data_IF_548582855639
#
_entry.id   IF_548582855639
#
_cell.length_a   1.000
_cell.length_b   1.000
_cell.length_c   1.000
_cell.angle_alpha   90.00
_cell.angle_beta   90.00
_cell.angle_gamma   90.00
#
_symmetry.space_group_name_H-M   'P 1'
#
loop_
_entity.id
_entity.type
_entity.pdbx_description
1 polymer ?
#
# COMPACT_ATOMS: atom_id res chain seq x y z
N UNK A 1 18.53 -9.25 65.16
CA UNK A 1 17.47 -9.93 65.08
C UNK A 1 16.75 -8.88 63.72
N UNK A 2 16.12 -9.52 63.32
CA UNK A 2 16.07 -9.17 61.95
C UNK A 2 14.84 -8.76 61.46
N UNK A 3 14.34 -7.86 60.55
CA UNK A 3 12.81 -7.04 60.36
C UNK A 3 12.91 -7.67 59.02
N UNK A 4 11.32 -8.12 59.24
CA UNK A 4 10.93 -8.76 57.93
C UNK A 4 11.02 -7.70 56.48
N UNK A 5 11.17 -8.31 55.28
CA UNK A 5 10.95 -7.72 53.86
C UNK A 5 9.81 -8.69 53.80
N UNK A 6 8.14 -8.02 53.65
CA UNK A 6 6.98 -8.32 52.86
C UNK A 6 7.42 -7.54 51.52
N UNK A 7 8.35 -8.09 50.69
CA UNK A 7 7.44 -7.57 49.13
C UNK A 7 6.20 -7.91 48.64
N UNK A 8 5.11 -7.49 48.37
CA UNK A 8 4.27 -7.56 48.16
C UNK A 8 4.41 -6.78 46.44
N UNK A 9 4.86 -8.31 45.66
CA UNK A 9 4.95 -8.08 44.13
C UNK A 9 3.87 -8.73 43.31
N UNK A 10 2.95 -8.20 43.29
CA UNK A 10 1.44 -8.35 42.69
C UNK A 10 1.84 -7.96 41.01
N UNK A 11 2.79 -8.61 40.15
CA UNK A 11 3.19 -8.59 38.70
C UNK A 11 1.67 -9.14 38.33
N UNK A 12 1.03 -8.36 37.23
CA UNK A 12 -0.17 -9.14 36.54
C UNK A 12 0.04 -10.60 35.50
N UNK A 13 -0.15 -11.58 36.46
CA UNK A 13 0.20 -12.79 35.40
C UNK A 13 -0.39 -12.31 34.33
N UNK A 14 0.66 -12.91 32.99
CA UNK A 14 -0.32 -12.81 31.50
C UNK A 14 -1.09 -13.75 31.60
N UNK A 15 -1.82 -13.71 31.65
CA UNK A 15 -3.46 -14.46 31.53
C UNK A 15 -3.67 -14.84 29.71
N UNK A 16 -2.13 -15.65 29.15
CA UNK A 16 -2.73 -16.81 27.91
C UNK A 16 -4.24 -16.73 27.63
N UNK A 17 -4.72 -16.02 26.34
CA UNK A 17 -6.13 -16.11 26.04
C UNK A 17 -5.15 -17.38 24.80
N UNK A 18 -5.82 -18.16 24.92
CA UNK A 18 -5.12 -19.51 23.64
C UNK A 18 -6.27 -19.68 23.12
N UNK A 19 -5.90 -19.74 21.58
CA UNK A 19 -6.93 -20.06 20.50
C UNK A 19 -8.21 -19.83 20.07
N UNK A 20 -8.92 -20.41 20.25
CA UNK A 20 -10.66 -19.84 19.90
C UNK A 20 -10.92 -18.75 21.04
N UNK A 21 -10.80 -19.12 22.32
CA UNK A 21 -11.00 -18.11 23.35
C UNK A 21 -10.48 -16.46 23.17
N UNK A 22 -9.19 -16.51 22.07
CA UNK A 22 -8.74 -15.52 21.78
C UNK A 22 -9.81 -14.42 20.72
N UNK A 23 -9.65 -15.19 19.71
CA UNK A 23 -10.40 -14.98 18.83
C UNK A 23 -11.75 -14.58 18.71
N UNK A 24 -12.39 -15.46 19.79
CA UNK A 24 -13.73 -14.85 20.16
C UNK A 24 -13.71 -13.90 20.91
N UNK A 25 -12.88 -13.53 21.93
CA UNK A 25 -12.86 -12.31 22.53
C UNK A 25 -11.96 -10.65 21.60
N UNK A 26 -11.62 -11.23 20.60
CA UNK A 26 -10.93 -9.96 19.45
C UNK A 26 -12.41 -9.88 18.64
N UNK A 27 -13.35 -10.91 18.72
CA UNK A 27 -14.20 -10.36 17.75
C UNK A 27 -15.36 -9.63 18.63
N UNK A 28 -15.93 -10.24 19.86
CA UNK A 28 -16.50 -9.05 20.95
C UNK A 28 -16.29 -7.90 21.13
N UNK A 29 -14.95 -7.90 21.29
CA UNK A 29 -14.11 -6.21 21.64
C UNK A 29 -14.37 -5.45 20.63
N UNK A 30 -14.27 -6.16 19.06
CA UNK A 30 -14.64 -5.30 17.94
C UNK A 30 -15.85 -4.74 17.56
N UNK A 31 -17.22 -5.79 17.76
CA UNK A 31 -18.71 -5.86 18.01
C UNK A 31 -19.40 -4.64 18.89
N UNK A 32 -18.18 -4.64 20.49
CA UNK A 32 -18.89 -4.04 21.36
C UNK A 32 -18.28 -2.05 21.06
N UNK A 33 -17.06 -2.28 20.33
CA UNK A 33 -15.95 -1.20 20.07
C UNK A 33 -17.00 0.06 18.64
N UNK A 34 -17.64 -0.84 17.81
CA UNK A 34 -18.29 -0.35 16.51
C UNK A 34 -19.58 -0.02 17.42
N UNK A 35 -20.14 -0.84 18.19
CA UNK A 35 -21.48 -0.18 18.67
C UNK A 35 -21.18 1.00 19.79
N UNK A 36 -20.16 0.89 20.54
CA UNK A 36 -19.92 2.60 21.20
C UNK A 36 -19.59 3.66 20.24
N UNK A 37 -18.69 3.47 19.29
CA UNK A 37 -18.82 3.98 18.13
C UNK A 37 -20.01 5.08 17.74
N UNK A 38 -20.88 3.84 18.09
CA UNK A 38 -22.20 4.35 16.99
C UNK A 38 -22.85 5.76 18.12
N UNK A 39 -22.48 5.56 19.86
CA UNK A 39 -23.48 6.56 20.16
C UNK A 39 -22.83 8.30 20.28
N UNK A 40 -23.68 8.84 20.30
CA UNK A 40 -23.55 10.24 20.51
C UNK A 40 -22.30 10.92 21.38
N UNK A 41 -22.06 10.26 22.20
CA UNK A 41 -20.63 10.57 23.28
C UNK A 41 -19.79 9.01 23.23
N UNK A 42 -19.04 8.70 22.47
CA UNK A 42 -18.54 7.68 22.75
C UNK A 42 -17.44 7.79 23.96
N UNK A 43 -17.31 6.54 24.57
CA UNK A 43 -16.45 6.50 25.83
C UNK A 43 -15.72 5.37 25.10
N UNK A 44 -14.45 5.55 25.23
CA UNK A 44 -13.31 5.10 24.52
C UNK A 44 -12.31 4.34 25.78
N UNK A 45 -12.27 5.02 26.97
CA UNK A 45 -10.84 4.95 27.86
C UNK A 45 -11.00 3.19 28.32
N UNK A 46 -11.93 2.50 28.25
CA UNK A 46 -12.34 1.16 28.95
C UNK A 46 -11.85 0.15 27.42
N UNK A 47 -11.86 0.36 26.44
CA UNK A 47 -11.23 -0.56 24.92
C UNK A 47 -9.53 -0.23 24.93
N UNK A 48 -8.81 1.20 25.29
CA UNK A 48 -7.56 1.20 25.44
C UNK A 48 -6.80 0.08 26.34
N UNK A 49 -7.00 -0.37 27.05
CA UNK A 49 -6.37 -1.01 28.02
C UNK A 49 -6.77 -2.80 27.50
N UNK A 50 -8.20 -3.00 27.41
CA UNK A 50 -8.83 -4.17 26.51
C UNK A 50 -7.78 -4.53 25.11
N UNK A 51 -7.52 -3.48 24.37
CA UNK A 51 -6.92 -4.00 23.14
C UNK A 51 -5.73 -4.24 23.29
N UNK A 52 -4.80 -2.99 24.62
CA UNK A 52 -3.21 -3.13 24.63
C UNK A 52 -3.41 -4.61 25.12
N UNK A 53 -4.23 -5.57 26.00
CA UNK A 53 -4.19 -6.70 26.28
C UNK A 53 -4.08 -7.88 25.18
N UNK A 54 -5.06 -7.45 24.23
CA UNK A 54 -5.14 -8.51 23.21
C UNK A 54 -4.22 -8.32 22.73
N UNK A 55 -3.59 -7.45 22.34
CA UNK A 55 -2.24 -7.24 21.05
C UNK A 55 -0.94 -7.60 21.91
N UNK A 56 -1.16 -7.47 23.68
CA UNK A 56 -0.04 -8.19 24.00
C UNK A 56 -0.42 -10.01 24.60
N UNK A 57 -1.20 -10.55 23.91
CA UNK A 57 -1.28 -11.82 24.59
C UNK A 57 -0.80 -12.69 23.17
N UNK A 58 -0.06 -12.34 22.02
CA UNK A 58 0.29 -12.88 20.88
C UNK A 58 1.20 -12.26 21.17
N UNK A 59 2.66 -12.83 20.66
CA UNK A 59 3.80 -12.78 19.98
C UNK A 59 3.71 -11.63 18.75
N UNK A 60 2.85 -12.58 17.60
CA UNK A 60 2.25 -11.81 16.26
C UNK A 60 0.93 -11.95 16.24
N UNK A 61 0.57 -10.71 17.08
CA UNK A 61 -0.98 -10.32 17.11
C UNK A 61 -1.72 -10.13 15.83
N UNK A 62 -2.89 -9.94 15.81
CA UNK A 62 -3.52 -9.62 14.43
C UNK A 62 -3.40 -8.17 14.22
N UNK A 63 -3.23 -8.38 12.21
CA UNK A 63 -3.62 -6.79 12.15
C UNK A 63 -4.49 -5.59 13.16
N UNK A 64 -5.47 -6.33 13.41
CA UNK A 64 -7.18 -5.49 14.02
C UNK A 64 -6.94 -5.24 15.57
N UNK A 65 -6.06 -6.05 16.09
CA UNK A 65 -5.34 -5.66 17.55
C UNK A 65 -4.71 -4.63 17.79
N UNK A 66 -3.69 -4.17 16.98
CA UNK A 66 -2.83 -3.83 16.88
C UNK A 66 -3.32 -2.22 16.13
N UNK A 67 -3.89 -2.22 15.17
CA UNK A 67 -4.85 -1.11 14.40
C UNK A 67 -5.83 -0.73 15.43
N UNK A 68 -6.69 -1.01 16.24
CA UNK A 68 -7.59 -0.67 17.11
C UNK A 68 -6.97 -0.21 18.30
N UNK A 69 -5.52 -0.51 19.04
CA UNK A 69 -5.08 -0.12 19.82
C UNK A 69 -4.39 1.62 19.74
N UNK A 70 -3.74 1.18 18.46
CA UNK A 70 -3.12 2.61 17.93
C UNK A 70 -4.04 3.99 17.77
N UNK A 71 -5.30 3.01 17.08
CA UNK A 71 -6.31 4.19 16.80
C UNK A 71 -7.00 4.68 17.99
N UNK A 72 -7.00 4.01 19.17
CA UNK A 72 -7.26 4.47 20.61
C UNK A 72 -7.04 5.30 20.95
N UNK A 73 -5.23 5.06 21.06
CA UNK A 73 -4.37 5.74 21.84
C UNK A 73 -3.76 7.14 20.93
N UNK A 74 -4.20 6.79 19.37
CA UNK A 74 -4.01 8.23 19.37
C UNK A 74 -5.26 9.10 19.15
N UNK A 75 -6.54 8.62 19.34
CA UNK A 75 -7.85 9.31 19.48
C UNK A 75 -8.17 9.94 20.95
N UNK A 76 -7.30 9.19 21.62
CA UNK A 76 -6.98 10.18 23.38
C UNK A 76 -6.24 11.22 23.29
N UNK A 77 -5.59 11.49 22.20
CA UNK A 77 -4.72 12.59 22.37
C UNK A 77 -5.45 13.63 22.21
N UNK A 78 -5.09 15.01 22.38
CA UNK A 78 -5.85 16.09 22.62
C UNK A 78 -5.44 17.06 20.96
N UNK A 79 -6.24 17.11 19.71
CA UNK A 79 -5.65 17.94 18.77
C UNK A 79 -6.08 18.69 19.55
N UNK A 80 -5.78 20.05 19.82
CA UNK A 80 -5.68 21.58 19.60
C UNK A 80 -5.68 21.93 18.26
N UNK A 81 -7.19 22.53 17.48
CA UNK A 81 -7.07 23.08 16.44
C UNK A 81 -6.31 23.89 16.35
N UNK A 82 -5.20 24.23 15.14
CA UNK A 82 -4.52 25.12 14.91
C UNK A 82 -2.94 25.27 14.17
N UNK A 83 -2.26 24.17 15.03
CA UNK A 83 -0.91 24.14 14.36
C UNK A 83 -0.63 22.77 14.02
N UNK A 84 0.06 23.06 13.00
CA UNK A 84 0.43 22.17 11.81
C UNK A 84 1.52 20.75 12.31
N UNK A 85 2.51 21.91 13.31
CA UNK A 85 3.41 21.18 13.78
C UNK A 85 3.01 20.19 14.88
N UNK A 86 2.48 20.65 15.96
CA UNK A 86 1.85 19.76 17.07
C UNK A 86 1.37 18.70 15.91
N UNK A 87 0.79 18.92 15.15
CA UNK A 87 0.08 17.51 14.63
C UNK A 87 1.19 16.85 14.14
N UNK A 88 1.87 17.26 13.27
CA UNK A 88 3.48 16.65 12.67
C UNK A 88 3.87 15.78 13.94
N UNK A 89 4.11 16.62 15.54
CA UNK A 89 4.69 15.59 16.45
C UNK A 89 3.70 14.21 16.73
N UNK A 90 2.12 14.74 16.86
CA UNK A 90 1.46 13.52 17.13
C UNK A 90 1.31 12.66 16.15
N UNK A 91 1.23 13.19 14.77
CA UNK A 91 1.33 11.63 13.68
C UNK A 91 2.80 10.89 13.66
N UNK A 92 3.89 11.40 14.12
CA UNK A 92 5.60 11.10 14.25
C UNK A 92 5.60 10.14 15.69
N UNK A 93 4.84 10.71 16.75
CA UNK A 93 4.55 9.72 17.85
C UNK A 93 3.33 8.57 17.46
N UNK A 94 2.46 8.35 16.46
CA UNK A 94 1.85 7.34 16.24
C UNK A 94 2.57 6.00 15.38
N UNK A 95 3.65 7.15 14.20
CA UNK A 95 4.66 6.04 13.72
C UNK A 95 5.39 5.54 14.48
N UNK A 96 5.73 6.14 15.77
CA UNK A 96 6.43 5.41 16.85
C UNK A 96 6.04 4.41 17.43
N UNK A 97 4.55 4.39 17.70
CA UNK A 97 4.21 3.91 18.41
C UNK A 97 3.74 2.06 17.45
N UNK A 98 3.17 2.91 16.24
CA UNK A 98 2.84 1.61 15.29
C UNK A 98 4.03 0.61 15.06
N UNK A 99 5.35 1.76 14.33
CA UNK A 99 6.84 0.46 14.32
C UNK A 99 7.01 -0.44 15.22
N UNK A 100 7.03 0.31 16.76
CA UNK A 100 7.05 -0.36 18.10
C UNK A 100 5.95 -1.56 17.72
N UNK A 101 5.18 -1.62 17.95
CA UNK A 101 3.85 -2.41 18.12
C UNK A 101 4.05 -3.40 16.83
N UNK A 102 4.27 -3.37 15.72
CA UNK A 102 5.13 -3.91 14.84
C UNK A 102 5.91 -4.98 14.47
N UNK A 103 6.98 -4.39 15.70
CA UNK A 103 8.48 -5.11 15.45
C UNK A 103 8.59 -6.68 15.30
N UNK A 104 7.71 -7.55 15.99
CA UNK A 104 7.29 -8.84 16.20
C UNK A 104 6.82 -9.58 14.83
N UNK A 105 6.23 -8.18 13.80
CA UNK A 105 5.21 -8.71 12.56
C UNK A 105 5.82 -8.96 11.48
N UNK A 106 5.64 -9.93 10.56
CA UNK A 106 5.79 -10.01 9.42
C UNK A 106 5.91 -8.49 8.88
N UNK A 107 6.72 -8.44 7.61
CA UNK A 107 7.44 -7.55 6.69
C UNK A 107 5.85 -6.50 6.09
N UNK A 108 4.84 -7.67 5.26
CA UNK A 108 3.47 -7.15 5.19
C UNK A 108 2.75 -6.48 6.15
N UNK A 109 2.70 -7.03 6.88
CA UNK A 109 1.57 -6.41 7.95
C UNK A 109 2.48 -5.47 8.68
N UNK A 110 3.68 -5.44 8.87
CA UNK A 110 4.37 -4.17 9.29
C UNK A 110 4.22 -2.88 8.23
N UNK A 111 4.24 -2.81 7.00
CA UNK A 111 3.84 -2.13 6.17
C UNK A 111 2.60 -1.70 6.31
N UNK A 112 1.28 -2.48 5.98
CA UNK A 112 -0.47 -2.72 6.12
C UNK A 112 -0.48 -1.65 7.36
N UNK A 113 0.38 -1.89 8.55
CA UNK A 113 -0.54 -1.07 9.50
C UNK A 113 0.35 0.56 9.73
N UNK A 114 0.92 1.26 8.16
CA UNK A 114 1.32 2.42 8.00
C UNK A 114 -0.25 2.99 7.62
N UNK A 115 -1.22 2.00 7.15
CA UNK A 115 -2.20 2.81 6.71
C UNK A 115 -2.51 4.42 6.76
N UNK A 116 -2.77 4.63 8.57
CA UNK A 116 -3.51 5.73 9.12
C UNK A 116 -2.53 6.37 9.16
N UNK A 117 -1.09 6.21 9.45
CA UNK A 117 -0.38 7.04 9.25
C UNK A 117 0.05 8.10 8.07
N UNK A 118 0.11 7.34 6.77
CA UNK A 118 0.12 7.93 5.47
C UNK A 118 -1.29 8.79 5.47
N UNK A 119 -2.50 8.40 5.83
CA UNK A 119 -3.61 9.22 5.21
C UNK A 119 -3.73 10.21 6.53
N UNK A 120 -3.31 10.30 7.52
CA UNK A 120 -2.84 11.76 8.45
C UNK A 120 -1.87 12.65 8.07
N UNK A 121 -0.42 11.93 7.07
CA UNK A 121 0.40 12.68 6.57
C UNK A 121 -0.36 13.52 5.31
N UNK A 122 -1.37 12.94 4.53
CA UNK A 122 -1.81 13.21 3.55
C UNK A 122 -2.70 14.37 3.80
N UNK A 123 -3.60 13.99 4.53
CA UNK A 123 -4.89 15.14 5.36
C UNK A 123 -3.71 16.38 5.55
N UNK A 124 -2.81 16.20 6.84
CA UNK A 124 -2.13 17.28 7.20
C UNK A 124 -1.08 18.00 5.60
N UNK A 125 -0.75 17.44 4.51
CA UNK A 125 0.09 17.77 3.33
C UNK A 125 -0.92 18.65 2.65
N UNK A 126 -2.42 18.02 2.53
CA UNK A 126 -3.82 19.63 2.05
C UNK A 126 -4.05 20.50 2.94
N UNK A 127 -3.89 20.59 4.18
CA UNK A 127 -3.95 21.52 5.35
C UNK A 127 -3.15 22.55 5.04
N UNK A 128 -1.97 22.26 4.77
CA UNK A 128 -0.73 23.05 4.68
C UNK A 128 -0.64 24.00 3.41
N UNK A 129 -1.90 23.13 2.32
CA UNK A 129 -1.74 23.36 0.71
C UNK A 129 -2.46 24.78 0.59
N UNK A 130 -1.19 25.94 0.02
CA UNK A 130 -1.57 27.03 -0.44
C UNK A 130 -0.94 28.10 0.55
N UNK A 131 -0.75 27.66 1.94
CA UNK A 131 -0.47 28.30 2.74
C UNK A 131 1.67 28.91 2.63
N UNK A 132 1.92 29.89 2.73
CA UNK A 132 3.97 29.82 2.60
C UNK A 132 4.22 29.01 3.92
N UNK A 133 4.51 27.94 4.07
CA UNK A 133 4.73 26.78 4.57
C UNK A 133 5.97 25.98 4.45
N UNK A 134 6.96 26.95 4.15
CA UNK A 134 8.04 25.68 3.59
C UNK A 134 8.41 25.41 4.37
N UNK A 135 8.63 25.94 6.03
CA UNK A 135 9.44 24.74 7.12
C UNK A 135 8.40 23.99 7.06
N UNK A 136 7.22 23.64 7.23
CA UNK A 136 6.71 22.89 7.76
C UNK A 136 6.57 21.87 6.39
N UNK A 137 6.02 21.99 5.17
CA UNK A 137 6.45 21.18 4.30
C UNK A 137 7.63 20.08 4.10
N UNK A 138 8.95 21.15 4.48
CA UNK A 138 10.17 20.45 4.62
C UNK A 138 10.43 19.31 5.75
N UNK A 139 9.49 19.72 7.00
CA UNK A 139 9.28 18.68 8.17
C UNK A 139 8.68 17.54 7.91
N UNK A 140 7.40 17.74 6.77
CA UNK A 140 6.50 16.59 6.46
C UNK A 140 7.49 15.77 5.82
N UNK A 141 7.93 16.33 4.20
CA UNK A 141 8.79 15.61 3.58
C UNK A 141 9.93 14.36 4.54
N UNK A 142 10.08 15.00 5.20
CA UNK A 142 11.76 14.82 6.35
C UNK A 142 10.89 13.36 6.94
N UNK A 143 9.44 13.53 7.44
CA UNK A 143 8.92 12.22 8.08
C UNK A 143 7.81 11.13 6.86
N UNK A 144 7.93 11.63 5.62
CA UNK A 144 7.79 10.82 4.27
C UNK A 144 8.96 9.75 4.14
N UNK A 145 10.27 10.56 4.13
CA UNK A 145 11.36 10.05 4.37
C UNK A 145 11.62 8.92 4.97
N UNK A 146 11.10 9.43 6.39
CA UNK A 146 11.48 8.25 7.58
C UNK A 146 11.10 7.00 6.97
N UNK A 147 9.07 7.01 6.86
CA UNK A 147 8.61 6.36 6.21
C UNK A 147 8.54 5.30 5.67
N UNK A 148 9.57 6.05 3.78
CA UNK A 148 9.99 5.12 3.14
C UNK A 148 11.43 4.31 3.65
N UNK A 149 11.94 5.06 4.08
CA UNK A 149 12.99 4.10 4.68
C UNK A 149 12.61 3.10 5.80
N UNK A 150 11.72 3.35 6.48
CA UNK A 150 10.87 2.25 7.28
C UNK A 150 10.37 1.27 6.13
N UNK A 151 9.87 1.11 5.26
CA UNK A 151 9.39 0.60 4.17
C UNK A 151 10.33 -0.33 3.89
N UNK A 152 11.07 0.06 3.15
CA UNK A 152 12.83 -0.04 2.50
C UNK A 152 13.24 -1.30 3.70
N UNK A 153 12.95 -0.73 5.02
CA UNK A 153 13.97 -1.81 5.67
C UNK A 153 13.02 -2.99 6.03
N UNK A 154 11.96 -3.05 5.98
CA UNK A 154 10.74 -4.11 5.93
C UNK A 154 10.85 -5.14 4.84
N UNK A 155 11.38 -4.45 3.44
CA UNK A 155 11.27 -5.31 2.48
C UNK A 155 12.98 -5.73 2.24
N UNK A 156 13.95 -5.44 3.09
CA UNK A 156 15.24 -5.60 3.13
C UNK A 156 15.12 -7.20 3.80
N UNK A 157 14.13 -7.36 4.84
CA UNK A 157 14.01 -8.37 5.80
C UNK A 157 13.91 -10.23 5.01
N UNK A 158 13.43 -10.35 3.61
CA UNK A 158 12.95 -11.00 2.72
C UNK A 158 11.61 -10.95 3.32
N UNK A 159 11.27 -11.06 1.60
CA UNK A 159 10.04 -12.23 1.93
C UNK A 159 10.21 -13.68 1.91
N UNK A 160 10.70 -13.97 3.19
CA UNK A 160 11.03 -15.32 3.69
C UNK A 160 10.15 -16.05 3.58
N UNK A 161 9.40 -17.10 2.64
CA UNK A 161 8.71 -17.93 3.13
C UNK A 161 7.26 -17.40 3.28
N UNK A 162 6.84 -16.21 2.75
CA UNK A 162 5.61 -16.00 2.80
C UNK A 162 4.59 -17.26 2.67
N UNK A 163 4.50 -17.76 4.14
CA UNK A 163 3.46 -19.25 4.07
C UNK A 163 2.27 -18.54 3.80
N UNK A 164 2.12 -19.17 2.63
CA UNK A 164 0.58 -19.19 2.12
C UNK A 164 -0.16 -19.92 3.08
N UNK A 165 -1.64 -19.52 4.15
CA UNK A 165 -2.20 -19.95 4.54
C UNK A 165 -1.90 -19.84 5.97
N UNK A 166 -2.15 -19.15 6.55
CA UNK A 166 -2.06 -19.76 8.34
C UNK A 166 -2.92 -17.90 9.02
N UNK A 167 -3.84 -17.52 8.58
CA UNK A 167 -4.32 -16.42 9.48
C UNK A 167 -3.93 -15.02 8.95
N UNK A 168 -5.41 -14.85 7.80
CA UNK A 168 -5.52 -13.70 7.14
C UNK A 168 -6.27 -12.69 7.09
N UNK A 169 -8.21 -13.92 7.34
CA UNK A 169 -9.04 -13.19 7.62
C UNK A 169 -9.38 -12.35 8.81
N UNK A 170 -9.76 -11.01 8.25
CA UNK A 170 -10.30 -10.28 9.30
C UNK A 170 -11.50 -10.90 10.13
N UNK A 171 -11.48 -10.56 11.46
CA UNK A 171 -12.54 -10.46 12.18
C UNK A 171 -13.87 -10.33 11.94
N UNK A 172 -13.90 -8.83 11.23
CA UNK A 172 -14.80 -7.82 11.41
C UNK A 172 -13.96 -7.57 9.56
N UNK A 173 -15.34 -7.19 8.66
CA UNK A 173 -14.68 -6.05 7.49
C UNK A 173 -13.52 -5.07 7.65
N UNK A 174 -13.24 -4.98 6.75
CA UNK A 174 -12.11 -4.21 6.44
C UNK A 174 -12.39 -2.36 6.50
N UNK A 175 -14.09 -2.19 6.24
CA UNK A 175 -14.66 -0.59 5.81
C UNK A 175 -15.13 -0.55 7.39
N UNK A 176 -15.51 -1.43 8.40
CA UNK A 176 -15.75 -1.42 9.88
C UNK A 176 -14.41 -0.46 10.59
N UNK A 177 -12.89 -1.91 10.33
CA UNK A 177 -11.84 -1.72 10.71
C UNK A 177 -11.10 -0.42 10.53
N UNK A 178 -11.91 0.24 9.27
CA UNK A 178 -11.50 1.69 8.84
C UNK A 178 -11.81 2.60 9.07
N UNK A 179 -13.39 2.46 9.59
CA UNK A 179 -14.70 3.27 10.26
C UNK A 179 -13.99 3.72 11.97
N UNK A 180 -12.87 3.41 12.29
CA UNK A 180 -12.13 2.74 13.64
C UNK A 180 -11.03 4.18 13.66
N UNK A 181 -10.75 4.92 12.19
CA UNK A 181 -9.68 5.57 11.96
C UNK A 181 -10.56 7.28 11.58
N UNK A 182 -11.70 6.77 10.41
CA UNK A 182 -11.97 8.05 9.83
C UNK A 182 -13.65 7.98 10.28
N UNK A 183 -14.51 9.15 9.98
CA UNK A 183 -15.82 9.41 10.08
C UNK A 183 -16.53 8.51 9.64
N UNK A 184 -17.82 7.79 9.92
CA UNK A 184 -18.19 7.02 9.60
C UNK A 184 -19.23 6.59 8.17
N UNK A 185 -19.36 8.18 7.62
CA UNK A 185 -20.07 8.77 6.55
C UNK A 185 -18.93 8.50 5.12
N UNK A 186 -17.63 8.04 5.48
CA UNK A 186 -16.71 8.00 4.51
C UNK A 186 -15.99 6.74 4.31
N UNK A 187 -15.91 6.08 2.92
CA UNK A 187 -15.65 5.33 2.51
C UNK A 187 -14.15 5.02 1.81
N UNK A 188 -13.91 3.65 1.85
CA UNK A 188 -12.24 3.35 2.14
C UNK A 188 -11.31 4.02 1.36
N UNK A 189 -12.03 4.63 0.20
CA UNK A 189 -11.45 5.47 -0.86
C UNK A 189 -10.74 6.33 0.00
N UNK A 190 -11.67 7.31 0.59
CA UNK A 190 -11.14 8.34 1.51
C UNK A 190 -9.74 8.12 2.31
N UNK A 191 -10.18 6.96 2.32
CA UNK A 191 -8.93 6.76 3.77
C UNK A 191 -7.69 6.64 2.89
N UNK A 192 -7.68 6.16 1.32
CA UNK A 192 -6.95 5.47 0.53
C UNK A 192 -6.95 6.89 -0.61
N UNK A 193 -6.33 7.72 -0.23
CA UNK A 193 -6.49 8.56 -1.14
C UNK A 193 -5.88 8.95 -2.69
N UNK A 194 -4.69 8.39 -2.28
CA UNK A 194 -3.84 8.42 -3.88
C UNK A 194 -3.98 7.17 -4.47
N UNK A 195 -4.52 6.30 -4.10
CA UNK A 195 -4.91 5.25 -5.43
C UNK A 195 -6.13 5.19 -5.51
N UNK A 196 -6.57 4.34 -6.84
CA UNK A 196 -7.31 4.69 -7.60
C UNK A 196 -9.17 4.00 -7.07
N UNK A 197 -10.21 4.14 -6.84
CA UNK A 197 -11.42 3.40 -6.91
C UNK A 197 -11.30 1.89 -7.06
N UNK A 198 -11.05 1.95 -8.28
CA UNK A 198 -10.70 -0.07 -8.62
C UNK A 198 -9.93 -0.48 -7.58
N UNK A 199 -8.93 0.16 -7.47
CA UNK A 199 -7.55 -0.80 -6.47
C UNK A 199 -8.41 -0.80 -4.96
N UNK A 200 -9.17 0.35 -4.23
CA UNK A 200 -10.11 0.06 -3.22
C UNK A 200 -11.10 -0.71 -3.50
N UNK A 201 -11.53 -1.16 -4.47
CA UNK A 201 -12.45 -1.59 -4.61
C UNK A 201 -12.16 -3.30 -4.03
N UNK A 202 -10.92 -3.82 -5.07
CA UNK A 202 -10.18 -4.99 -4.85
C UNK A 202 -9.73 -5.44 -3.24
N UNK A 203 -9.82 -4.76 -2.61
CA UNK A 203 -9.27 -4.68 -0.86
C UNK A 203 -10.88 -5.35 -0.47
N UNK A 204 -12.12 -4.97 -0.76
CA UNK A 204 -13.06 -5.25 -0.72
C UNK A 204 -14.22 -6.37 -1.27
N UNK A 205 -13.78 -6.90 -2.28
CA UNK A 205 -14.59 -8.02 -3.12
C UNK A 205 -13.25 -9.43 -3.05
N UNK A 206 -11.96 -8.83 -2.90
CA UNK A 206 -11.19 -10.28 -3.48
C UNK A 206 -11.09 -11.34 -1.81
N UNK A 207 -11.72 -10.78 -1.42
CA UNK A 207 -11.50 -11.22 0.51
C UNK A 207 -9.89 -10.02 1.11
N UNK A 208 -10.09 -10.02 2.34
CA UNK A 208 -9.32 -9.17 3.36
C UNK A 208 -7.66 -9.82 2.63
N UNK A 209 -6.86 -9.19 2.31
CA UNK A 209 -5.24 -9.88 2.29
C UNK A 209 -3.84 -8.58 2.39
N UNK A 210 -3.77 -9.19 3.37
CA UNK A 210 -2.84 -8.40 4.18
C UNK A 210 -1.28 -7.60 3.06
N UNK A 211 -0.88 -8.60 2.76
CA UNK A 211 0.34 -8.39 1.28
C UNK A 211 0.16 -7.47 0.53
N UNK A 212 -1.95 -7.77 -0.41
CA UNK A 212 -2.39 -6.36 -1.35
C UNK A 212 -2.64 -5.12 -0.48
N UNK A 213 -3.16 -4.73 0.96
CA UNK A 213 -2.88 -3.47 1.63
C UNK A 213 -1.55 -3.39 1.95
N UNK A 214 -0.31 -3.99 1.93
CA UNK A 214 1.12 -3.59 2.26
C UNK A 214 1.16 -2.93 1.28
N UNK A 215 1.04 -3.54 -0.43
CA UNK A 215 1.13 -3.05 -1.29
C UNK A 215 0.85 -1.59 -1.82
N UNK A 216 -1.08 -1.70 -1.56
CA UNK A 216 -1.62 -0.62 -1.23
C UNK A 216 -0.68 0.85 -0.40
N UNK A 217 -0.20 0.46 0.89
CA UNK A 217 0.16 1.54 1.67
C UNK A 217 1.68 1.92 1.05
N UNK A 218 2.29 1.06 0.20
CA UNK A 218 3.76 1.20 -0.12
C UNK A 218 3.44 2.12 -1.12
N UNK A 219 2.40 2.05 -2.16
CA UNK A 219 1.89 3.29 -3.39
C UNK A 219 1.45 4.37 -2.94
N UNK A 220 1.06 4.49 -1.53
CA UNK A 220 0.26 5.73 -1.11
C UNK A 220 1.36 6.46 -0.92
N UNK A 221 2.79 5.81 0.00
CA UNK A 221 3.07 6.58 0.95
C UNK A 221 4.40 7.06 -0.59
N UNK A 222 4.84 6.13 -1.76
CA UNK A 222 5.31 6.40 -2.55
C UNK A 222 5.28 7.61 -3.66
N UNK A 223 3.96 7.56 -3.77
CA UNK A 223 3.16 8.82 -4.77
C UNK A 223 3.20 10.29 -3.19
N UNK A 224 3.08 10.59 -2.17
CA UNK A 224 3.01 11.21 -1.01
C UNK A 224 3.99 12.20 -1.39
N UNK A 225 5.26 11.17 -1.36
CA UNK A 225 6.73 11.06 -1.38
C UNK A 225 7.04 11.91 -2.76
N UNK A 226 6.71 11.38 -4.09
CA UNK A 226 6.80 12.23 -5.35
C UNK A 226 6.03 13.47 -5.47
N UNK A 227 4.85 13.27 -4.76
CA UNK A 227 4.28 14.82 -4.68
C UNK A 227 5.13 15.82 -4.20
N UNK A 228 5.43 15.42 -3.11
CA UNK A 228 6.08 16.31 -1.99
C UNK A 228 7.70 16.87 -2.72
N UNK A 229 8.10 16.42 -3.36
CA UNK A 229 9.62 16.43 -4.26
C UNK A 229 9.02 17.57 -5.38
N UNK A 230 8.02 16.87 -6.32
CA UNK A 230 7.32 18.41 -7.11
C UNK A 230 6.75 19.50 -6.15
N UNK A 231 6.16 19.69 -5.12
CA UNK A 231 6.23 21.01 -4.65
C UNK A 231 7.27 21.57 -3.95
N UNK A 232 7.85 20.95 -3.62
CA UNK A 232 9.16 21.36 -2.94
C UNK A 232 10.41 21.59 -3.51
N UNK A 233 10.58 20.82 -4.48
CA UNK A 233 11.55 20.75 -5.93
C UNK A 233 11.66 22.10 -6.65
N UNK A 234 12.61 22.29 -6.92
CA UNK A 234 12.66 23.75 -8.12
C UNK A 234 12.52 22.63 -9.39
N UNK A 235 11.69 23.17 -10.17
CA UNK A 235 10.89 23.10 -11.59
C UNK A 235 12.01 23.06 -12.74
N UNK A 236 11.79 21.69 -13.63
CA UNK A 236 13.03 21.83 -14.61
C UNK A 236 13.40 20.00 -14.87
N UNK A 237 13.77 20.17 -16.05
CA UNK A 237 14.46 18.91 -16.17
C UNK A 237 15.57 18.06 -15.26
N UNK A 238 16.29 18.72 -15.00
CA UNK A 238 16.49 18.28 -13.49
C UNK A 238 15.74 17.64 -12.16
N UNK A 239 15.09 17.98 -12.28
CA UNK A 239 13.96 17.51 -11.00
C UNK A 239 13.23 16.10 -11.83
N UNK A 240 13.22 16.39 -12.88
CA UNK A 240 12.87 14.90 -13.71
C UNK A 240 12.77 13.85 -13.93
N UNK A 241 14.16 14.10 -14.16
CA UNK A 241 15.46 12.98 -13.95
C UNK A 241 15.80 12.57 -12.40
N UNK A 242 15.93 13.13 -11.73
CA UNK A 242 16.57 12.33 -10.12
C UNK A 242 14.77 12.26 -9.47
N UNK A 243 13.96 12.55 -10.04
CA UNK A 243 12.28 11.61 -9.72
C UNK A 243 12.39 10.71 -10.47
N UNK A 244 12.93 10.30 -11.81
CA UNK A 244 12.62 9.08 -12.29
C UNK A 244 13.73 8.48 -11.92
N UNK A 245 15.15 8.43 -11.49
CA UNK A 245 15.86 7.97 -10.90
C UNK A 245 15.50 7.23 -9.67
N UNK A 246 15.20 8.25 -8.98
CA UNK A 246 14.50 7.84 -7.30
C UNK A 246 13.66 6.48 -7.40
N UNK A 247 12.23 7.00 -8.61
CA UNK A 247 11.62 5.78 -8.66
C UNK A 247 11.90 4.68 -8.65
N UNK A 248 12.72 4.41 -10.04
CA UNK A 248 13.18 3.33 -10.10
C UNK A 248 14.13 2.64 -9.18
N UNK A 249 14.96 3.27 -8.06
CA UNK A 249 16.01 2.76 -7.44
C UNK A 249 14.42 2.18 -6.07
N UNK A 250 13.68 3.21 -6.06
CA UNK A 250 12.90 3.00 -4.88
C UNK A 250 11.88 1.18 -5.31
N UNK A 251 11.06 1.39 -6.72
CA UNK A 251 11.10 0.06 -7.27
C UNK A 251 11.84 -1.39 -7.27
N UNK A 252 12.98 -0.89 -7.46
CA UNK A 252 14.14 -1.99 -7.39
C UNK A 252 14.51 -2.68 -5.88
N UNK A 253 14.53 -1.38 -4.98
CA UNK A 253 14.68 -1.44 -3.87
C UNK A 253 13.73 -2.30 -2.69
N UNK A 254 12.15 -2.19 -2.78
CA UNK A 254 11.19 -2.69 -2.55
C UNK A 254 11.06 -3.75 -3.12
N UNK A 255 11.40 -4.40 -4.07
CA UNK A 255 11.18 -5.52 -4.68
C UNK A 255 9.89 -6.48 -4.02
N UNK A 256 8.79 -5.74 -4.49
CA UNK A 256 7.44 -5.93 -3.93
C UNK A 256 6.45 -5.91 -5.25
N UNK A 257 5.59 -7.50 -4.94
CA UNK A 257 4.96 -7.67 -6.66
C UNK A 257 3.59 -6.79 -6.72
N UNK A 258 3.23 -6.38 -5.36
CA UNK A 258 1.55 -6.14 -5.19
C UNK A 258 2.13 -4.67 -5.48
N UNK A 259 2.83 -3.98 -4.33
CA UNK A 259 3.55 -2.45 -4.74
C UNK A 259 3.56 -2.55 -6.41
N UNK A 260 4.29 -3.10 -6.93
CA UNK A 260 4.08 -3.50 -8.79
C UNK A 260 2.99 -3.15 -9.42
N UNK A 261 2.01 -3.93 -9.39
CA UNK A 261 0.74 -4.54 -9.45
C UNK A 261 -0.09 -3.22 -9.10
N UNK A 262 -0.22 -2.76 -8.34
CA UNK A 262 -0.57 -1.38 -7.88
C UNK A 262 -0.51 -0.49 -8.82
N UNK A 263 0.87 -0.31 -8.57
CA UNK A 263 1.70 1.30 -9.40
C UNK A 263 1.24 0.58 -11.30
N UNK A 264 1.06 -0.21 -11.16
CA UNK A 264 0.90 -0.57 -13.00
C UNK A 264 -0.35 -0.03 -13.83
N UNK A 265 -1.17 -0.59 -12.49
CA UNK A 265 -2.93 -0.55 -12.76
C UNK A 265 -3.00 0.71 -12.58
N UNK A 266 -2.43 1.62 -11.84
CA UNK A 266 -2.98 3.45 -11.62
C UNK A 266 -2.43 4.31 -13.12
N UNK A 267 -1.17 3.40 -13.91
CA UNK A 267 -0.89 3.76 -14.91
C UNK A 267 -1.90 3.46 -16.24
N UNK A 268 -3.00 2.96 -16.29
CA UNK A 268 -3.80 2.46 -17.45
C UNK A 268 -5.06 3.86 -16.48
N UNK A 269 -5.26 4.08 -15.81
CA UNK A 269 -6.46 5.58 -15.12
C UNK A 269 -5.55 6.63 -16.17
N UNK A 270 -6.86 7.30 -16.57
CA UNK A 270 -6.82 8.16 -17.75
C UNK A 270 -5.90 9.50 -16.49
N UNK A 271 -6.00 9.68 -15.41
CA UNK A 271 -5.36 10.51 -14.30
C UNK A 271 -5.04 9.87 -13.22
N UNK A 272 -3.61 10.35 -12.51
CA UNK A 272 -3.36 9.82 -11.12
C UNK A 272 -4.13 10.71 -10.47
N UNK A 273 -4.76 9.93 -8.79
CA UNK A 273 -5.29 11.06 -7.90
C UNK A 273 -4.28 11.33 -7.30
N UNK A 274 -3.57 11.91 -7.36
CA UNK A 274 -2.72 13.28 -7.05
C UNK A 274 -2.65 14.54 -7.29
N UNK A 275 -3.68 14.96 -8.04
CA UNK A 275 -3.91 16.27 -8.66
C UNK A 275 -5.13 17.86 -7.64
N UNK A 276 -4.88 16.80 -6.91
CA UNK A 276 -5.76 17.56 -5.29
C UNK A 276 -4.17 18.03 -4.51
N UNK A 277 -3.15 17.31 -4.88
CA UNK A 277 -1.44 17.52 -4.32
C UNK A 277 -0.62 18.51 -5.11
N UNK A 278 -0.98 18.09 -6.28
CA UNK A 278 0.06 18.63 -7.12
C UNK A 278 -0.30 19.65 -8.34
N UNK A 279 -1.93 19.28 -8.74
CA UNK A 279 -2.58 19.90 -9.53
C UNK A 279 -2.13 19.00 -10.93
N UNK A 280 -3.12 19.45 -12.18
CA UNK A 280 -2.73 18.61 -13.35
C UNK A 280 -1.68 18.36 -14.24
N UNK A 281 -0.86 19.81 -14.05
CA UNK A 281 0.17 19.57 -14.88
C UNK A 281 1.03 18.54 -14.32
N UNK A 282 1.50 19.15 -13.15
CA UNK A 282 2.61 18.10 -12.53
C UNK A 282 1.83 16.37 -12.04
N UNK A 283 1.08 16.37 -12.32
CA UNK A 283 0.28 14.88 -12.23
C UNK A 283 0.28 14.31 -13.36
N UNK A 284 0.41 14.95 -14.58
CA UNK A 284 0.75 14.52 -15.39
C UNK A 284 2.16 14.10 -16.10
N UNK A 285 3.19 14.52 -14.98
CA UNK A 285 4.42 15.12 -15.13
C UNK A 285 5.01 13.83 -14.48
N UNK A 286 4.26 13.87 -13.12
CA UNK A 286 4.35 12.39 -12.53
C UNK A 286 3.88 11.23 -13.10
N UNK A 287 3.00 10.89 -13.62
CA UNK A 287 2.17 10.20 -15.22
C UNK A 287 3.39 9.52 -15.79
N UNK A 288 4.51 10.29 -16.32
CA UNK A 288 5.24 10.20 -17.43
C UNK A 288 6.94 9.95 -16.58
N UNK A 289 7.06 10.28 -15.55
CA UNK A 289 7.89 9.32 -14.47
C UNK A 289 7.52 8.19 -14.48
N UNK A 290 6.39 8.21 -14.09
CA UNK A 290 5.78 6.34 -13.36
C UNK A 290 6.15 5.34 -15.08
N UNK A 291 5.58 6.04 -15.77
CA UNK A 291 5.66 5.05 -17.28
C UNK A 291 7.05 5.08 -17.52
N UNK A 292 8.10 6.01 -17.43
CA UNK A 292 9.48 5.62 -17.74
C UNK A 292 10.20 4.37 -16.51
N UNK A 293 9.75 4.79 -15.20
CA UNK A 293 10.50 3.65 -14.43
C UNK A 293 9.53 2.26 -14.60
N UNK A 294 8.18 2.08 -15.10
CA UNK A 294 7.66 1.00 -15.40
C UNK A 294 7.96 0.53 -16.83
N UNK A 295 8.79 1.14 -17.72
CA UNK A 295 8.59 0.55 -19.16
C UNK A 295 9.44 0.54 -19.53
N UNK A 296 10.60 1.26 -18.85
CA UNK A 296 11.99 1.20 -19.62
C UNK A 296 12.96 0.58 -18.73
N UNK A 297 12.76 -0.22 -17.47
CA UNK A 297 13.47 -0.84 -16.69
C UNK A 297 13.21 -2.38 -16.27
N UNK A 298 14.35 -3.07 -16.37
CA UNK A 298 14.11 -4.65 -16.30
C UNK A 298 13.74 -5.04 -14.90
N UNK A 299 13.05 -5.30 -14.30
CA UNK A 299 13.45 -5.37 -12.73
C UNK A 299 13.30 -6.83 -12.63
N UNK A 300 14.54 -7.01 -11.84
CA UNK A 300 14.93 -8.24 -11.81
C UNK A 300 13.85 -9.39 -10.62
N UNK A 301 12.75 -8.94 -9.77
CA UNK A 301 11.74 -9.82 -9.45
C UNK A 301 10.77 -10.07 -10.18
N UNK A 302 10.25 -8.99 -11.62
CA UNK A 302 9.72 -9.71 -12.11
C UNK A 302 9.98 -10.80 -12.96
N UNK A 303 11.33 -11.84 -12.72
CA UNK A 303 12.26 -12.77 -13.67
C UNK A 303 11.25 -14.10 -12.95
N UNK A 304 10.59 -14.93 -13.80
CA UNK A 304 10.19 -15.99 -13.66
C UNK A 304 10.77 -17.18 -12.32
N UNK A 305 11.80 -16.60 -13.01
CA UNK A 305 12.55 -17.97 -12.24
C UNK A 305 13.08 -17.56 -10.74
N UNK A 306 12.79 -16.58 -10.27
CA UNK A 306 12.95 -16.01 -9.29
C UNK A 306 11.79 -15.71 -8.03
N UNK A 307 10.97 -15.98 -8.14
CA UNK A 307 9.70 -15.97 -7.64
C UNK A 307 8.70 -17.13 -7.42
N UNK A 308 8.83 -17.39 -6.10
CA UNK A 308 7.36 -18.05 -5.44
C UNK A 308 6.03 -18.06 -6.00
N UNK A 309 5.81 -16.98 -6.72
CA UNK A 309 4.41 -16.86 -6.65
C UNK A 309 3.49 -17.79 -7.42
N UNK A 310 2.22 -17.94 -7.34
CA UNK A 310 1.68 -18.32 -8.58
C UNK A 310 1.55 -17.56 -10.14
N UNK A 311 1.85 -18.42 -10.79
CA UNK A 311 2.14 -18.42 -12.35
C UNK A 311 1.23 -17.45 -13.09
N UNK A 312 -0.37 -17.47 -12.00
CA UNK A 312 -1.22 -16.55 -12.77
C UNK A 312 -1.02 -15.15 -12.69
N UNK A 313 -0.47 -14.75 -10.98
CA UNK A 313 0.10 -13.25 -10.72
C UNK A 313 0.93 -12.67 -11.70
N UNK A 314 2.28 -13.66 -12.07
CA UNK A 314 2.89 -12.83 -12.48
C UNK A 314 2.77 -12.58 -14.43
N UNK A 315 1.62 -13.70 -14.39
CA UNK A 315 1.23 -13.56 -15.79
C UNK A 315 0.35 -12.37 -16.24
N UNK A 316 -0.33 -11.48 -14.78
CA UNK A 316 -1.70 -11.36 -14.71
C UNK A 316 -0.78 -9.52 -14.57
N UNK A 317 0.35 -9.69 -13.78
CA UNK A 317 1.48 -8.22 -13.75
C UNK A 317 1.87 -8.23 -14.94
N UNK A 318 2.36 -8.94 -15.68
CA UNK A 318 3.24 -9.05 -17.39
C UNK A 318 2.02 -8.76 -18.42
N UNK A 319 0.64 -9.05 -18.31
CA UNK A 319 -0.03 -9.04 -19.50
C UNK A 319 -0.89 -6.93 -19.13
N UNK A 320 -0.44 -6.69 -17.67
CA UNK A 320 -1.31 -5.30 -17.39
C UNK A 320 -0.15 -4.24 -17.80
N UNK A 321 1.13 -4.74 -17.61
CA UNK A 321 2.45 -4.17 -18.17
C UNK A 321 2.75 -3.92 -19.52
N UNK A 322 2.40 -4.73 -20.37
CA UNK A 322 1.79 -4.69 -21.77
C UNK A 322 0.93 -3.78 -22.11
N UNK A 323 -0.12 -3.74 -21.69
CA UNK A 323 -1.44 -2.71 -21.76
C UNK A 323 -0.46 -1.37 -21.26
N UNK A 324 -0.27 -1.16 -20.42
CA UNK A 324 0.18 0.17 -20.04
C UNK A 324 1.55 0.69 -20.97
N UNK A 325 2.42 -0.08 -22.00
CA UNK A 325 3.07 -0.10 -22.72
C UNK A 325 2.31 0.54 -24.04
N UNK A 326 1.83 -0.40 -24.23
CA UNK A 326 1.01 0.37 -25.71
C UNK A 326 0.12 1.33 -25.36
N UNK A 327 -0.67 1.98 -24.28
CA UNK A 327 -1.24 3.46 -24.17
C UNK A 327 -0.67 4.33 -24.12
N UNK A 328 0.76 4.45 -23.45
CA UNK A 328 2.12 4.81 -23.28
C UNK A 328 2.34 5.14 -24.53
N UNK A 329 2.55 3.93 -25.51
CA UNK A 329 3.25 4.66 -26.24
C UNK A 329 2.07 5.28 -27.61
N UNK A 330 0.94 4.78 -27.49
CA UNK A 330 -0.04 5.35 -27.83
C UNK A 330 -0.10 7.11 -27.82
N UNK A 331 -0.37 7.27 -26.27
CA UNK A 331 -0.41 8.60 -25.49
C UNK A 331 0.90 9.51 -26.19
N UNK A 332 2.55 9.01 -26.10
CA UNK A 332 3.47 9.80 -26.88
C UNK A 332 3.41 10.40 -28.21
N UNK A 333 2.82 9.20 -28.94
CA UNK A 333 2.50 9.27 -30.36
C UNK A 333 1.18 10.47 -30.95
N UNK A 334 0.59 10.71 -30.21
CA UNK A 334 -0.10 11.57 -30.43
C UNK A 334 0.30 13.20 -30.02
N UNK A 335 1.16 12.82 -28.82
CA UNK A 335 1.55 14.11 -27.77
C UNK A 335 2.90 14.74 -29.56
N UNK A 336 3.18 14.26 -30.12
CA UNK A 336 4.29 14.09 -31.35
C UNK A 336 5.93 13.91 -30.54
N UNK A 337 5.53 12.98 -29.36
CA UNK A 337 7.30 12.69 -28.60
C UNK A 337 7.62 10.99 -29.33
N UNK A 338 7.71 11.53 -30.56
CA UNK A 338 8.81 10.11 -30.95
C UNK A 338 9.47 9.65 -31.09
N UNK A 339 10.24 10.38 -29.88
CA UNK A 339 11.79 9.71 -29.47
C UNK A 339 11.11 9.03 -28.22
N UNK A 340 10.25 9.27 -27.16
CA UNK A 340 9.76 8.32 -25.79
C UNK A 340 8.92 7.17 -26.57
N UNK A 341 8.23 7.06 -27.61
CA UNK A 341 7.36 5.99 -28.45
C UNK A 341 8.34 5.26 -28.70
N UNK A 342 9.32 5.50 -29.26
CA UNK A 342 10.40 4.84 -30.15
C UNK A 342 11.15 3.95 -28.85
N UNK A 343 11.23 4.78 -28.17
CA UNK A 343 11.98 3.99 -27.01
C UNK A 343 11.29 2.86 -26.13
N UNK A 344 9.97 3.21 -25.60
CA UNK A 344 9.47 2.43 -24.91
C UNK A 344 9.09 0.87 -26.13
N UNK A 345 8.48 1.30 -27.51
CA UNK A 345 8.62 0.28 -28.35
C UNK A 345 9.72 -0.84 -28.10
N UNK A 346 11.46 -0.27 -28.55
CA UNK A 346 12.27 -0.82 -28.09
C UNK A 346 12.79 -1.64 -27.01
N UNK A 347 12.28 -1.25 -25.86
CA UNK A 347 12.02 -1.39 -24.28
C UNK A 347 11.62 -2.99 -24.07
N UNK A 348 10.69 -2.62 -24.88
CA UNK A 348 9.78 -3.44 -24.96
C UNK A 348 10.13 -4.80 -25.75
N UNK A 349 10.31 -4.89 -27.42
CA UNK A 349 11.14 -5.44 -28.06
C UNK A 349 12.40 -6.19 -27.07
N UNK A 350 12.83 -5.56 -26.77
CA UNK A 350 14.17 -6.42 -25.72
C UNK A 350 14.36 -6.84 -24.56
N UNK A 351 12.91 -6.89 -24.57
CA UNK A 351 12.44 -7.19 -22.42
C UNK A 351 12.85 -8.64 -22.86
N UNK A 352 12.30 -8.90 -21.46
CA UNK A 352 11.99 -10.51 -20.86
C UNK A 352 11.03 -10.57 -20.87
N UNK A 353 10.11 -9.83 -20.65
CA UNK A 353 8.53 -10.06 -20.82
C UNK A 353 8.28 -9.91 -22.32
N UNK A 354 8.65 -9.80 -23.48
CA UNK A 354 7.95 -10.11 -24.63
C UNK A 354 8.23 -11.65 -25.19
N UNK A 355 9.23 -12.14 -24.72
CA UNK A 355 9.86 -13.40 -24.92
C UNK A 355 8.76 -14.14 -23.84
N UNK A 356 8.91 -13.56 -22.74
CA UNK A 356 7.34 -14.93 -22.16
C UNK A 356 6.14 -14.84 -22.08
N UNK A 357 5.47 -13.26 -23.27
CA UNK A 357 4.15 -13.00 -23.61
C UNK A 357 3.96 -14.47 -24.97
N UNK A 358 5.28 -14.19 -25.52
CA UNK A 358 5.30 -14.89 -26.94
C UNK A 358 5.28 -16.33 -26.48
N UNK A 359 5.80 -16.99 -25.48
CA UNK A 359 5.73 -18.32 -25.06
C UNK A 359 4.58 -18.88 -24.24
N UNK A 360 3.65 -18.07 -23.66
CA UNK A 360 2.67 -18.12 -23.47
C UNK A 360 1.88 -18.12 -24.25
N UNK A 361 1.71 -17.41 -25.22
CA UNK A 361 0.94 -17.12 -26.49
C UNK A 361 1.06 -18.48 -27.46
N UNK A 362 2.01 -19.04 -27.74
CA UNK A 362 2.75 -20.19 -28.66
C UNK A 362 2.29 -21.48 -27.59
N UNK A 363 2.19 -21.80 -26.27
CA UNK A 363 1.75 -22.61 -25.31
C UNK A 363 0.08 -22.41 -25.63
N UNK A 364 -0.72 -21.72 -25.74
CA UNK A 364 -2.25 -21.46 -25.63
C UNK A 364 -2.17 -22.34 -27.17
N UNK A 365 -2.49 -21.38 -27.97
CA UNK A 365 -2.18 -21.79 -29.36
C UNK A 365 -2.01 -23.53 -30.08
N UNK A 366 -0.86 -24.27 -29.25
CA UNK A 366 -0.01 -25.12 -29.22
C UNK A 366 -1.40 -26.14 -28.19
N UNK A 367 -2.19 -25.32 -27.52
CA UNK A 367 -2.83 -26.60 -26.37
C UNK A 367 -4.42 -26.56 -27.07
N UNK A 368 -4.95 -25.85 -28.29
CA UNK A 368 -5.94 -25.53 -28.83
C UNK A 368 -6.02 -26.09 -29.81
N UNK A 369 -4.60 -26.17 -30.15
CA UNK A 369 -4.52 -27.28 -31.71
C UNK A 369 -5.09 -28.61 -31.53
N UNK A 370 -4.30 -29.20 -30.10
CA UNK A 370 -4.69 -30.63 -29.44
C UNK A 370 -6.22 -30.52 -28.76
N UNK A 371 -7.44 -29.66 -28.48
CA UNK A 371 -8.31 -29.74 -28.64
C UNK A 371 -9.33 -29.65 -29.30
N UNK A 372 -9.03 -29.34 -30.82
CA UNK A 372 -9.82 -30.05 -31.99
C UNK A 372 -10.05 -28.45 -32.56
N UNK A 373 -9.52 -28.80 -33.81
CA UNK A 373 -10.52 -28.07 -35.35
C UNK A 373 -10.40 -26.95 -35.46
N UNK A 374 -9.60 -26.45 -36.09
CA UNK A 374 -9.55 -25.37 -37.11
C UNK A 374 -10.27 -24.16 -36.88
N UNK A 375 -9.95 -22.56 -36.63
CA UNK A 375 -9.70 -21.66 -37.71
C UNK A 375 -9.42 -20.33 -36.69
N UNK A 376 -8.62 -19.53 -37.72
CA UNK A 376 -7.61 -18.80 -36.58
C UNK A 376 -8.46 -17.60 -35.88
N UNK A 377 -7.80 -17.43 -34.69
CA UNK A 377 -8.35 -16.68 -33.71
C UNK A 377 -7.71 -15.60 -33.50
N UNK A 378 -8.69 -14.53 -33.69
CA UNK A 378 -7.46 -13.22 -33.90
C UNK A 378 -6.96 -12.75 -32.43
N UNK A 379 -6.26 -11.82 -32.48
CA UNK A 379 -5.68 -11.47 -31.28
C UNK A 379 -6.58 -11.22 -30.17
N UNK A 380 -7.61 -10.30 -30.87
CA UNK A 380 -9.17 -9.88 -29.85
C UNK A 380 -9.86 -10.68 -29.30
N UNK A 381 -10.18 -12.15 -30.02
CA UNK A 381 -10.50 -13.37 -29.08
C UNK A 381 -9.96 -14.15 -28.17
N UNK A 382 -8.69 -13.76 -27.94
CA UNK A 382 -7.82 -14.54 -27.08
C UNK A 382 -7.64 -13.68 -25.73
N UNK A 383 -7.69 -12.03 -26.01
CA UNK A 383 -8.08 -11.29 -24.87
C UNK A 383 -9.35 -11.42 -24.17
N UNK A 384 -10.58 -11.13 -24.86
CA UNK A 384 -12.14 -11.82 -24.71
C UNK A 384 -12.10 -12.96 -23.67
N UNK A 385 -11.07 -14.30 -23.86
CA UNK A 385 -11.02 -15.84 -23.08
C UNK A 385 -10.66 -15.37 -21.74
N UNK A 386 -9.46 -14.17 -22.27
CA UNK A 386 -8.70 -14.55 -21.01
C UNK A 386 -9.16 -13.74 -19.74
N UNK A 387 -11.09 -12.77 -20.11
CA UNK A 387 -11.38 -12.18 -19.54
C UNK A 387 -12.81 -13.12 -18.93
N UNK A 388 -12.96 -13.97 -19.46
CA UNK A 388 -13.90 -14.48 -19.14
C UNK A 388 -13.70 -15.78 -18.09
N UNK A 389 -12.65 -15.89 -17.71
CA UNK A 389 -12.06 -17.31 -16.62
C UNK A 389 -11.81 -16.13 -15.72
N UNK A 390 -11.73 -15.22 -15.64
CA UNK A 390 -11.07 -14.57 -13.75
C UNK A 390 -12.84 -13.92 -13.45
#
# INVERSE_FOLDING_TARGET
MALSMKASTNSPKPSFLIGENYHLSLKQSMEDLLAETHKKTPNFSGFIDKFHSLMQAKFDPPLESIWVYTALSFRSRNFEKGDPLNRLSIINDLFQLVSSCSSPCNSSKSIALLAPIVFEVYKLVVEVLGKDSRKVNKRIKSLVEVIIGYISMCCCKGFSEESENIDMDLVIPVEDLVSIWIDRNVNLQSFLPLVSSEICGMISERGFNVNYLAGVVMVEAFLLKLCLDLRIGIEGIVLEKELKSWAVASISSFHNFYFFEMLTRMLLQPALPVTALVGPEDGNLLKNILYDAVILVEYTFLKSKTVHLSNEHVKGIAMTRLVVTLEAIELFRKNRDQKRATCYTSAFANSHLHSQITKWISTLISSDEKAGGVSGSSPKALISKAAIEA
#
